data_IF_351051496249
#
_entry.id   IF_351051496249
#
_cell.length_a   1.000
_cell.length_b   1.000
_cell.length_c   1.000
_cell.angle_alpha   90.00
_cell.angle_beta   90.00
_cell.angle_gamma   90.00
#
_symmetry.space_group_name_H-M   'P 1'
#
loop_
_entity.id
_entity.type
_entity.pdbx_description
1 polymer ?
#
# COMPACT_ATOMS: atom_id res chain seq x y z
N UNK A 1 28.66 -18.83 -13.02
CA UNK A 1 28.60 -18.39 -14.49
C UNK A 1 28.47 -17.05 -14.48
N UNK A 2 28.74 -15.81 -14.87
CA UNK A 2 28.07 -14.42 -14.97
C UNK A 2 27.11 -14.74 -16.36
N UNK A 3 26.06 -14.26 -15.80
CA UNK A 3 25.26 -13.51 -16.40
C UNK A 3 25.41 -12.55 -17.35
N UNK A 4 25.91 -12.30 -18.60
CA UNK A 4 26.10 -11.46 -20.07
C UNK A 4 24.90 -10.77 -20.18
N UNK A 5 25.04 -8.89 -19.76
CA UNK A 5 24.23 -8.52 -19.85
C UNK A 5 23.26 -8.12 -21.18
N UNK A 6 22.39 -7.82 -20.92
CA UNK A 6 21.89 -7.21 -22.75
C UNK A 6 22.76 -6.33 -23.36
N UNK A 7 23.04 -6.38 -24.76
CA UNK A 7 23.47 -5.17 -25.53
C UNK A 7 22.93 -3.99 -25.88
N UNK A 8 23.19 -2.85 -26.49
CA UNK A 8 22.32 -1.90 -26.35
C UNK A 8 21.08 -2.28 -27.86
N UNK A 9 21.85 -3.19 -28.59
CA UNK A 9 20.84 -3.39 -29.91
C UNK A 9 20.13 -4.33 -29.41
N UNK A 10 19.93 -5.23 -28.35
CA UNK A 10 18.88 -6.11 -27.82
C UNK A 10 17.79 -5.20 -27.13
N UNK A 11 18.40 -4.66 -26.55
CA UNK A 11 17.40 -3.56 -25.76
C UNK A 11 16.38 -2.63 -27.01
N UNK A 12 17.19 -2.20 -27.86
CA UNK A 12 16.76 -1.53 -28.64
C UNK A 12 15.13 -2.43 -29.93
N UNK A 13 15.81 -3.51 -29.93
CA UNK A 13 15.03 -4.42 -30.81
C UNK A 13 13.70 -4.63 -29.58
N UNK A 14 14.20 -4.87 -28.20
CA UNK A 14 13.34 -5.40 -27.27
C UNK A 14 11.92 -4.35 -27.38
N UNK A 15 12.66 -3.13 -27.07
CA UNK A 15 11.60 -2.06 -26.64
C UNK A 15 10.84 -2.00 -28.22
N UNK A 16 10.96 -1.83 -29.11
CA UNK A 16 10.57 -1.57 -30.51
C UNK A 16 9.41 -2.56 -30.67
N UNK A 17 9.58 -4.12 -30.14
CA UNK A 17 9.04 -4.98 -30.33
C UNK A 17 7.76 -4.75 -28.85
N UNK A 18 8.27 -4.34 -27.90
CA UNK A 18 6.94 -4.83 -26.75
C UNK A 18 6.34 -3.06 -27.23
N UNK A 19 6.67 -1.66 -27.66
CA UNK A 19 6.08 -0.67 -27.88
C UNK A 19 5.40 -0.96 -29.34
N UNK A 20 5.76 -1.72 -30.14
CA UNK A 20 4.18 -2.14 -31.45
C UNK A 20 3.14 -2.94 -30.80
N UNK A 21 3.34 -3.58 -29.69
CA UNK A 21 1.89 -4.31 -29.24
C UNK A 21 1.13 -3.69 -28.08
N UNK A 22 1.56 -1.93 -27.98
CA UNK A 22 0.72 -0.95 -27.35
C UNK A 22 1.28 -0.53 -25.68
N UNK A 23 2.35 -1.09 -25.27
CA UNK A 23 3.37 -1.06 -23.96
C UNK A 23 4.05 0.79 -24.08
N UNK A 24 4.08 0.60 -22.79
CA UNK A 24 4.48 2.45 -23.08
C UNK A 24 5.67 2.16 -21.86
N UNK A 25 6.69 2.79 -21.74
CA UNK A 25 7.81 2.89 -20.49
C UNK A 25 7.53 3.81 -19.88
N UNK A 26 6.76 4.99 -19.97
CA UNK A 26 6.49 6.14 -19.32
C UNK A 26 4.93 5.34 -18.41
N UNK A 27 4.95 5.63 -16.84
CA UNK A 27 3.90 5.20 -15.94
C UNK A 27 3.49 6.67 -16.00
N UNK A 28 2.88 6.89 -16.62
CA UNK A 28 1.80 7.41 -16.36
C UNK A 28 0.53 7.71 -16.43
N UNK A 29 -0.28 8.17 -15.94
CA UNK A 29 -1.49 7.43 -15.25
C UNK A 29 -2.86 7.28 -16.07
N UNK A 30 -2.44 7.59 -17.43
CA UNK A 30 -3.01 7.33 -18.64
C UNK A 30 -2.87 6.26 -19.15
N UNK A 31 -1.28 5.84 -19.13
CA UNK A 31 -0.85 4.49 -19.52
C UNK A 31 -1.45 3.29 -19.00
N UNK A 32 -2.15 2.65 -19.43
CA UNK A 32 -2.68 0.96 -18.82
C UNK A 32 -2.08 -0.43 -18.79
N UNK A 33 -0.84 -0.50 -20.32
CA UNK A 33 0.06 -0.80 -20.39
C UNK A 33 1.27 -0.33 -20.09
N UNK A 34 1.83 -0.67 -19.29
CA UNK A 34 3.56 -0.93 -19.11
C UNK A 34 4.66 -1.17 -19.01
N UNK A 35 5.95 -0.96 -18.92
CA UNK A 35 6.51 -2.20 -19.00
C UNK A 35 8.06 -1.56 -18.42
N UNK A 36 9.30 -2.37 -17.87
CA UNK A 36 10.40 -1.93 -17.80
C UNK A 36 11.90 -3.08 -17.87
N UNK A 37 12.67 -2.55 -18.72
CA UNK A 37 13.54 -3.36 -18.84
C UNK A 37 14.73 -3.72 -17.65
N UNK A 38 15.97 -3.96 -17.25
CA UNK A 38 16.93 -3.77 -16.98
C UNK A 38 18.13 -4.45 -17.51
N UNK A 39 19.42 -3.95 -17.96
CA UNK A 39 20.63 -4.69 -18.32
C UNK A 39 20.80 -5.98 -17.89
N UNK A 40 20.50 -6.63 -16.85
CA UNK A 40 20.60 -7.85 -16.11
C UNK A 40 19.82 -8.94 -16.75
N UNK A 41 18.88 -8.68 -17.89
CA UNK A 41 17.89 -9.53 -18.56
C UNK A 41 16.47 -9.52 -17.88
N UNK A 42 16.67 -9.00 -16.52
CA UNK A 42 15.24 -8.92 -15.88
C UNK A 42 13.94 -7.65 -17.09
N UNK A 43 12.75 -8.05 -17.06
CA UNK A 43 11.62 -7.92 -17.77
C UNK A 43 10.90 -7.98 -16.88
N UNK A 44 10.03 -6.91 -17.06
CA UNK A 44 8.80 -6.58 -16.56
C UNK A 44 7.67 -6.07 -17.20
N UNK A 45 6.53 -6.36 -17.01
CA UNK A 45 5.12 -6.11 -17.46
C UNK A 45 3.78 -5.59 -16.75
N UNK A 46 4.01 -4.63 -16.24
CA UNK A 46 2.47 -3.87 -15.22
C UNK A 46 1.35 -3.23 -16.46
N UNK A 47 0.06 -3.85 -15.71
CA UNK A 47 -1.26 -3.19 -16.39
C UNK A 47 -1.72 -2.91 -15.44
N UNK A 48 -2.93 -1.55 -15.70
CA UNK A 48 -3.65 -0.92 -14.67
C UNK A 48 -5.19 -1.35 -15.27
N UNK A 49 -5.72 -1.63 -13.95
CA UNK A 49 -7.08 -1.42 -14.37
C UNK A 49 -7.80 -0.18 -13.45
N UNK A 50 -8.31 0.49 -14.09
CA UNK A 50 -9.18 2.22 -13.42
C UNK A 50 -10.57 1.54 -13.08
N UNK A 51 -11.18 1.67 -12.07
CA UNK A 51 -12.36 1.89 -11.87
C UNK A 51 -12.84 3.26 -11.86
N UNK A 52 -13.56 3.78 -12.36
CA UNK A 52 -14.16 5.38 -12.81
C UNK A 52 -15.35 5.70 -12.01
N UNK A 53 -15.54 6.74 -11.59
CA UNK A 53 -17.01 6.96 -11.94
C UNK A 53 -17.90 6.97 -13.18
N UNK A 54 -19.43 6.86 -13.02
CA UNK A 54 -19.74 7.11 -14.50
C UNK A 54 -20.05 9.12 -14.86
N UNK A 55 -18.86 9.96 -14.21
CA UNK A 55 -18.75 11.19 -14.76
C UNK A 55 -17.83 11.92 -15.54
N UNK A 56 -17.86 12.40 -16.21
CA UNK A 56 -16.54 13.36 -16.97
C UNK A 56 -16.22 14.34 -16.30
N UNK A 57 -14.55 13.89 -15.52
CA UNK A 57 -14.17 15.15 -14.86
C UNK A 57 -12.69 15.61 -15.43
N UNK A 58 -12.55 16.68 -15.22
CA UNK A 58 -11.25 17.61 -15.79
C UNK A 58 -9.85 17.22 -14.95
N UNK A 59 -10.13 16.20 -13.90
CA UNK A 59 -9.00 15.29 -13.76
C UNK A 59 -8.99 13.73 -13.89
N UNK A 60 -7.48 13.24 -13.46
CA UNK A 60 -7.70 12.23 -13.30
C UNK A 60 -8.04 11.56 -12.23
N UNK A 61 -9.40 10.86 -12.36
CA UNK A 61 -9.98 10.34 -10.91
C UNK A 61 -10.45 8.69 -11.29
N UNK A 62 -9.91 8.06 -10.16
CA UNK A 62 -10.02 6.56 -9.93
C UNK A 62 -10.70 6.27 -9.01
N UNK A 63 -11.76 5.86 -8.55
CA UNK A 63 -12.36 4.94 -7.58
C UNK A 63 -10.92 4.13 -6.72
N UNK A 64 -10.99 3.03 -7.85
CA UNK A 64 -10.10 2.39 -7.34
C UNK A 64 -9.40 1.84 -8.48
N UNK A 65 -7.99 1.66 -7.87
CA UNK A 65 -6.70 1.51 -9.06
C UNK A 65 -5.92 -0.02 -8.86
N UNK A 66 -6.57 -0.80 -10.06
CA UNK A 66 -5.73 -2.16 -9.70
C UNK A 66 -4.45 -2.36 -10.95
N UNK A 67 -3.72 -2.82 -10.22
CA UNK A 67 -2.40 -3.30 -10.76
C UNK A 67 -2.35 -4.78 -10.98
N UNK A 68 -1.63 -5.81 -12.27
CA UNK A 68 -1.09 -6.71 -12.20
C UNK A 68 0.12 -6.65 -12.73
N UNK A 69 1.13 -7.55 -11.95
CA UNK A 69 2.34 -7.15 -12.82
C UNK A 69 3.17 -8.59 -12.53
N UNK A 70 3.90 -8.55 -14.00
CA UNK A 70 4.50 -9.68 -14.09
C UNK A 70 6.01 -9.23 -14.36
N UNK A 71 6.82 -9.96 -13.35
CA UNK A 71 8.98 -9.78 -13.34
C UNK A 71 9.36 -11.44 -13.62
N UNK A 72 10.45 -10.97 -15.02
CA UNK A 72 10.81 -12.33 -15.06
C UNK A 72 12.39 -12.02 -15.68
N UNK A 73 13.35 -12.97 -15.55
CA UNK A 73 14.55 -12.77 -15.37
C UNK A 73 14.72 -13.93 -16.44
N UNK A 74 15.99 -13.68 -17.17
CA UNK A 74 16.26 -14.54 -18.19
C UNK A 74 17.70 -14.90 -18.42
N UNK A 75 18.26 -16.38 -18.89
CA UNK A 75 19.45 -16.38 -19.27
C UNK A 75 19.96 -15.64 -20.38
N UNK A 76 19.48 -16.05 -21.85
CA UNK A 76 19.56 -15.27 -22.77
C UNK A 76 18.14 -14.83 -24.12
N UNK A 77 18.36 -13.74 -24.48
CA UNK A 77 17.30 -13.43 -25.58
C UNK A 77 17.78 -14.06 -26.77
N UNK A 78 16.78 -15.23 -27.02
CA UNK A 78 17.25 -15.93 -28.84
C UNK A 78 15.76 -15.86 -28.75
N UNK A 79 15.53 -16.47 -29.84
CA UNK A 79 14.13 -16.48 -30.67
C UNK A 79 12.74 -17.52 -30.05
N UNK A 80 13.16 -18.06 -28.94
CA UNK A 80 11.98 -19.14 -28.07
C UNK A 80 11.99 -17.97 -27.28
N UNK A 81 13.01 -17.54 -26.56
CA UNK A 81 12.59 -16.45 -25.54
C UNK A 81 12.17 -14.65 -25.74
N UNK A 82 12.43 -14.14 -27.16
CA UNK A 82 11.29 -13.33 -27.96
C UNK A 82 9.66 -14.39 -28.23
N UNK A 83 9.31 -15.25 -29.02
CA UNK A 83 8.13 -15.53 -28.84
C UNK A 83 7.32 -15.60 -27.72
N UNK A 84 8.15 -15.96 -26.62
CA UNK A 84 7.08 -16.17 -25.28
C UNK A 84 6.99 -15.13 -24.73
N UNK A 85 7.89 -13.98 -24.68
CA UNK A 85 7.86 -12.24 -24.10
C UNK A 85 6.46 -11.89 -25.29
N UNK A 86 6.31 -11.90 -26.60
CA UNK A 86 5.44 -11.76 -27.63
C UNK A 86 4.31 -12.06 -26.92
N UNK A 87 4.33 -13.61 -26.85
CA UNK A 87 2.54 -14.07 -26.51
C UNK A 87 2.28 -13.61 -25.02
N UNK A 88 3.23 -13.51 -23.89
CA UNK A 88 2.77 -13.12 -22.93
C UNK A 88 2.09 -11.34 -23.19
N UNK A 89 3.12 -10.79 -23.88
CA UNK A 89 2.32 -9.39 -23.76
C UNK A 89 0.91 -8.94 -24.25
N UNK A 90 0.59 -10.37 -25.32
CA UNK A 90 -0.89 -10.22 -26.47
C UNK A 90 -1.55 -10.58 -25.18
N UNK A 91 -1.32 -11.75 -24.05
CA UNK A 91 -1.78 -12.34 -23.47
C UNK A 91 -2.70 -11.71 -22.35
N UNK A 92 -1.53 -10.88 -22.16
CA UNK A 92 -1.74 -9.71 -21.20
C UNK A 92 -2.84 -8.76 -21.45
N UNK A 93 -2.43 -8.11 -22.69
CA UNK A 93 -3.58 -7.44 -23.56
C UNK A 93 -4.93 -7.89 -23.32
N UNK A 94 -4.80 -9.42 -24.28
CA UNK A 94 -6.32 -9.62 -24.06
C UNK A 94 -6.86 -9.76 -23.09
N UNK A 95 -6.58 -10.13 -21.69
CA UNK A 95 -6.72 -9.84 -20.30
C UNK A 95 -6.88 -8.91 -19.82
N UNK A 96 -6.99 -7.53 -20.04
CA UNK A 96 -7.23 -6.49 -19.62
C UNK A 96 -8.58 -6.23 -20.59
N UNK A 97 -9.02 -6.29 -21.78
CA UNK A 97 -10.01 -6.58 -22.55
C UNK A 97 -11.24 -7.27 -22.48
N UNK A 98 -11.06 -8.57 -21.29
CA UNK A 98 -12.01 -9.45 -20.97
C UNK A 98 -12.35 -8.92 -19.34
N UNK A 99 -11.78 -8.33 -18.83
CA UNK A 99 -12.03 -8.03 -17.44
C UNK A 99 -12.60 -7.41 -17.35
N UNK A 100 -13.43 -6.70 -16.72
CA UNK A 100 -14.51 -6.00 -16.16
C UNK A 100 -14.75 -6.11 -14.49
N UNK A 101 -14.59 -4.96 -13.49
CA UNK A 101 -14.85 -4.88 -12.35
C UNK A 101 -16.23 -4.12 -12.06
N UNK A 102 -17.70 -4.97 -12.28
CA UNK A 102 -18.94 -4.30 -12.55
C UNK A 102 -19.14 -3.40 -10.92
N UNK A 103 -19.48 -1.79 -11.06
CA UNK A 103 -19.31 -0.95 -10.02
C UNK A 103 -20.82 -0.28 -9.95
N UNK A 104 -21.59 -0.59 -9.46
CA UNK A 104 -23.07 0.42 -9.48
C UNK A 104 -22.34 1.57 -8.25
N UNK A 105 -22.28 2.27 -8.82
CA UNK A 105 -22.09 4.10 -8.26
C UNK A 105 -23.41 4.91 -7.99
N UNK A 106 -24.30 5.03 -7.43
CA UNK A 106 -25.70 5.68 -7.58
C UNK A 106 -25.61 7.54 -7.26
N UNK A 107 -24.58 7.55 -8.09
CA UNK A 107 -24.30 9.14 -8.26
C UNK A 107 -25.26 10.12 -9.21
N UNK A 108 -26.60 9.69 -9.36
CA UNK A 108 -27.64 10.48 -9.53
C UNK A 108 -28.23 11.51 -8.72
N UNK A 109 -27.94 12.76 -9.08
CA UNK A 109 -28.32 13.95 -7.84
C UNK A 109 -27.38 14.00 -6.74
N UNK A 110 -25.98 13.66 -6.98
CA UNK A 110 -25.53 14.21 -6.11
C UNK A 110 -23.93 14.47 -6.76
N UNK A 111 -24.18 14.64 -7.89
CA UNK A 111 -22.70 15.03 -8.91
C UNK A 111 -21.91 16.70 -8.22
N UNK A 112 -23.00 17.72 -7.73
CA UNK A 112 -22.43 18.95 -7.76
C UNK A 112 -21.56 18.26 -6.11
N UNK A 113 -22.13 17.55 -5.10
CA UNK A 113 -21.79 17.46 -3.91
C UNK A 113 -20.28 16.29 -4.52
N UNK A 114 -19.95 15.59 -5.33
CA UNK A 114 -19.10 15.34 -5.94
C UNK A 114 -18.03 16.16 -6.21
N UNK A 115 -18.21 17.04 -6.93
CA UNK A 115 -17.65 18.33 -7.65
C UNK A 115 -17.13 18.97 -6.35
N UNK A 116 -17.60 19.47 -5.72
CA UNK A 116 -17.24 20.14 -4.03
C UNK A 116 -16.62 19.54 -3.31
N UNK A 117 -16.29 18.15 -2.79
CA UNK A 117 -15.68 17.20 -2.39
C UNK A 117 -14.32 17.01 -2.82
N UNK A 118 -14.28 16.98 -4.45
CA UNK A 118 -13.35 16.73 -5.29
C UNK A 118 -12.16 18.15 -5.23
N UNK A 119 -12.88 19.09 -5.85
CA UNK A 119 -12.19 20.15 -5.21
C UNK A 119 -11.62 20.70 -4.55
N UNK A 120 -12.26 20.48 -3.22
CA UNK A 120 -11.63 20.62 -1.87
C UNK A 120 -10.60 19.39 -1.62
N UNK A 121 -10.34 17.77 -2.09
CA UNK A 121 -9.30 16.69 -1.80
C UNK A 121 -8.34 16.41 -3.00
N UNK A 122 -8.54 17.17 -3.95
CA UNK A 122 -7.80 16.87 -5.28
C UNK A 122 -6.69 17.98 -5.31
N UNK A 123 -5.67 17.23 -5.47
CA UNK A 123 -4.59 18.23 -5.80
C UNK A 123 -4.95 18.71 -7.46
N UNK A 124 -3.93 19.75 -7.38
CA UNK A 124 -3.95 20.26 -9.19
C UNK A 124 -3.26 19.39 -10.25
N UNK A 125 -3.76 19.34 -11.39
CA UNK A 125 -3.23 18.30 -12.65
C UNK A 125 -1.77 19.29 -13.00
N UNK A 126 -1.28 18.29 -12.80
CA UNK A 126 0.44 18.14 -14.13
C UNK A 126 0.44 17.62 -14.83
N UNK A 127 0.43 18.26 -16.34
CA UNK A 127 0.60 17.03 -17.15
C UNK A 127 1.81 16.55 -17.63
N UNK A 128 1.11 15.34 -17.71
CA UNK A 128 2.91 13.96 -18.07
C UNK A 128 3.49 13.44 -16.60
N UNK A 129 2.33 13.86 -15.48
CA UNK A 129 2.80 13.82 -14.05
C UNK A 129 2.85 12.24 -13.91
N UNK A 130 4.13 11.27 -13.50
CA UNK A 130 3.87 10.04 -13.03
C UNK A 130 3.00 9.78 -12.17
N UNK A 131 2.81 8.46 -12.22
CA UNK A 131 1.62 7.72 -11.05
C UNK A 131 1.81 7.70 -9.67
N UNK A 132 3.20 7.28 -9.63
CA UNK A 132 3.56 7.41 -8.50
C UNK A 132 3.38 8.58 -7.59
N UNK A 133 4.13 9.63 -8.28
CA UNK A 133 4.22 11.67 -8.03
C UNK A 133 2.70 11.90 -7.60
N UNK A 134 1.83 11.58 -8.47
CA UNK A 134 0.28 11.81 -8.22
C UNK A 134 -0.06 11.27 -7.37
N UNK A 135 0.16 9.93 -6.87
CA UNK A 135 -0.47 9.15 -5.92
C UNK A 135 -0.05 9.72 -4.52
N UNK A 136 1.31 10.32 -4.44
CA UNK A 136 1.91 10.71 -3.40
C UNK A 136 1.33 12.13 -3.03
N UNK A 137 0.95 13.26 -3.64
CA UNK A 137 0.09 14.57 -3.90
C UNK A 137 -0.99 14.13 -3.30
N UNK A 138 -1.89 13.38 -3.93
CA UNK A 138 -3.50 12.95 -3.51
C UNK A 138 -3.27 12.53 -1.83
N UNK A 139 -2.32 11.56 -1.58
CA UNK A 139 -2.04 11.25 -0.09
C UNK A 139 -1.63 12.22 0.78
N UNK A 140 -0.69 13.17 0.43
CA UNK A 140 -0.41 14.67 0.86
C UNK A 140 -2.06 15.04 1.21
N UNK A 141 -2.55 15.75 0.06
CA UNK A 141 -3.78 16.01 0.48
C UNK A 141 -4.89 15.57 1.42
N UNK A 142 -5.01 14.00 1.15
CA UNK A 142 -6.11 13.99 1.63
C UNK A 142 -5.59 14.19 3.58
N UNK A 143 -4.25 13.86 3.37
CA UNK A 143 -3.74 13.81 5.20
C UNK A 143 -3.88 15.47 5.74
N UNK A 144 -3.56 16.45 5.18
CA UNK A 144 -4.07 17.72 5.13
C UNK A 144 -5.20 17.94 5.68
N UNK A 145 -6.28 17.66 5.09
CA UNK A 145 -7.40 17.71 4.82
C UNK A 145 -8.48 16.73 5.60
N UNK A 146 -8.30 15.75 6.26
CA UNK A 146 -8.79 14.73 6.83
C UNK A 146 -9.43 14.99 8.04
N UNK A 147 -9.20 16.61 8.93
CA UNK A 147 -10.11 17.03 9.91
C UNK A 147 -11.40 16.80 9.15
N UNK A 148 -11.66 17.34 7.97
CA UNK A 148 -12.94 17.22 7.74
C UNK A 148 -13.97 15.86 7.86
N UNK A 149 -13.40 14.82 7.52
CA UNK A 149 -13.93 13.71 7.72
C UNK A 149 -13.63 12.44 9.10
N UNK A 150 -13.54 13.44 10.09
CA UNK A 150 -13.34 12.80 11.33
C UNK A 150 -14.23 12.15 11.92
N UNK A 151 -15.58 12.14 11.66
CA UNK A 151 -16.82 11.69 11.25
C UNK A 151 -17.34 10.21 11.07
N UNK A 152 -16.00 9.92 9.72
CA UNK A 152 -16.13 8.77 9.30
C UNK A 152 -14.77 8.02 9.58
N UNK A 153 -14.13 7.93 10.65
CA UNK A 153 -12.77 7.32 11.03
C UNK A 153 -13.13 6.55 11.95
N UNK A 154 -14.28 6.49 13.02
CA UNK A 154 -14.65 5.24 14.49
C UNK A 154 -15.33 4.25 13.82
N UNK A 155 -16.50 4.24 13.34
CA UNK A 155 -17.90 3.17 13.06
C UNK A 155 -17.08 2.57 11.75
N UNK A 156 -16.77 3.68 10.31
CA UNK A 156 -15.99 2.58 9.38
C UNK A 156 -15.00 2.34 9.52
N UNK A 157 -13.36 2.31 10.09
CA UNK A 157 -12.84 1.36 10.12
C UNK A 157 -12.97 -0.06 11.31
N UNK A 158 -14.17 0.03 11.98
CA UNK A 158 -14.39 -1.14 12.50
C UNK A 158 -14.75 -2.00 11.37
N UNK A 159 -15.94 -1.12 10.70
CA UNK A 159 -16.64 -2.26 9.34
C UNK A 159 -15.36 -2.59 8.83
N UNK A 160 -14.45 -2.08 8.38
CA UNK A 160 -13.22 -2.45 7.14
C UNK A 160 -13.09 -3.13 8.32
N UNK A 161 -12.05 -3.66 9.31
CA UNK A 161 -11.75 -4.19 10.22
C UNK A 161 -12.10 -5.08 9.87
N UNK A 162 -13.15 -5.89 9.86
CA UNK A 162 -14.10 -6.92 9.86
C UNK A 162 -14.19 -7.76 8.93
N UNK A 163 -14.38 -6.63 8.23
CA UNK A 163 -13.96 -7.18 6.44
C UNK A 163 -12.47 -7.79 6.42
N UNK A 164 -11.40 -7.31 6.33
CA UNK A 164 -10.54 -8.03 6.69
C UNK A 164 -10.28 -9.30 7.17
N UNK A 165 -10.91 -8.82 8.56
CA UNK A 165 -10.70 -10.65 8.94
C UNK A 165 -11.52 -11.41 8.41
N UNK A 166 -12.85 -11.12 7.91
CA UNK A 166 -13.91 -12.39 7.09
C UNK A 166 -12.84 -12.77 5.71
N UNK A 167 -11.62 -11.94 5.22
CA UNK A 167 -11.10 -11.87 3.95
C UNK A 167 -9.88 -13.01 4.45
N UNK A 168 -9.88 -13.18 6.01
CA UNK A 168 -8.32 -13.92 6.54
C UNK A 168 -7.49 -12.97 6.46
N UNK A 169 -7.58 -11.51 6.72
CA UNK A 169 -6.17 -10.68 6.53
C UNK A 169 -6.62 -9.89 7.85
N UNK A 170 -5.15 -10.11 8.94
CA UNK A 170 -5.73 -10.15 10.23
C UNK A 170 -4.34 -9.19 10.68
N UNK A 171 -4.44 -8.23 11.78
CA UNK A 171 -3.25 -6.99 11.99
C UNK A 171 -2.52 -7.90 12.45
N UNK A 172 -1.03 -7.35 11.68
CA UNK A 172 0.22 -7.77 11.87
C UNK A 172 1.16 -6.73 12.22
N UNK A 173 2.91 -7.60 12.77
CA UNK A 173 3.32 -6.87 13.05
C UNK A 173 4.78 -7.01 11.91
N UNK A 174 4.27 -7.84 10.72
CA UNK A 174 4.80 -8.04 9.91
C UNK A 174 4.64 -6.89 8.94
N UNK A 175 5.81 -5.98 8.22
CA UNK A 175 6.10 -5.26 7.15
C UNK A 175 6.48 -5.99 6.37
N UNK A 176 5.88 -5.29 4.66
CA UNK A 176 5.86 -5.97 3.39
C UNK A 176 7.83 -5.61 3.12
N UNK A 177 8.28 -6.43 2.56
CA UNK A 177 9.64 -6.25 2.34
C UNK A 177 10.01 -4.63 1.53
N UNK A 178 9.37 -4.21 0.91
CA UNK A 178 9.47 -2.81 0.38
C UNK A 178 9.26 -1.66 1.41
N UNK A 179 8.77 -1.98 2.69
CA UNK A 179 8.87 -1.17 4.11
C UNK A 179 9.33 -1.61 5.15
N UNK A 180 10.44 -2.55 4.88
CA UNK A 180 11.51 -3.45 5.51
C UNK A 180 11.94 -2.06 6.37
N UNK A 181 12.66 -0.93 5.67
CA UNK A 181 13.68 -0.35 5.80
C UNK A 181 12.52 0.81 7.48
N UNK A 182 11.11 0.80 7.50
CA UNK A 182 10.42 1.68 7.98
C UNK A 182 9.65 2.41 7.40
N UNK A 183 8.40 3.63 8.18
CA UNK A 183 7.82 4.38 7.13
C UNK A 183 7.92 5.58 7.54
N UNK A 184 7.49 6.91 6.58
CA UNK A 184 7.67 8.23 7.33
C UNK A 184 7.22 8.43 8.70
N UNK A 185 7.94 9.28 9.73
CA UNK A 185 7.44 9.65 10.90
C UNK A 185 5.73 9.67 10.85
N UNK A 186 5.67 10.60 10.15
CA UNK A 186 4.19 10.62 10.30
C UNK A 186 2.72 9.69 10.36
N UNK A 187 3.35 8.77 9.07
CA UNK A 187 2.83 7.76 8.91
C UNK A 187 2.75 6.74 10.25
N UNK A 188 3.39 6.99 11.01
CA UNK A 188 3.39 5.84 12.27
C UNK A 188 2.44 5.68 12.74
N UNK A 189 1.74 6.64 13.46
CA UNK A 189 0.32 6.74 13.55
C UNK A 189 -0.84 6.82 13.13
N UNK A 190 -0.49 6.85 11.74
CA UNK A 190 -1.72 6.62 10.51
C UNK A 190 -1.99 5.24 9.60
N UNK A 191 -1.26 4.41 9.76
CA UNK A 191 -0.83 3.27 9.10
C UNK A 191 -1.34 1.88 9.99
N UNK A 192 -2.32 1.25 9.49
CA UNK A 192 -2.50 -0.15 10.01
C UNK A 192 -1.94 -1.08 9.26
N UNK A 193 -1.40 -2.30 9.30
CA UNK A 193 -1.29 -3.10 8.67
C UNK A 193 -1.54 -5.07 8.82
N UNK A 194 -2.02 -5.24 7.92
CA UNK A 194 -2.93 -6.78 8.17
C UNK A 194 -1.94 -7.39 6.57
N UNK A 195 -1.97 -8.47 7.63
CA UNK A 195 -1.73 -9.41 6.32
C UNK A 195 -2.53 -10.94 6.82
N UNK A 196 -2.03 -12.00 5.88
CA UNK A 196 -2.94 -13.68 6.07
C UNK A 196 -1.01 -14.04 6.50
N UNK A 197 -1.37 -15.58 7.32
CA UNK A 197 -0.57 -16.12 7.63
C UNK A 197 -0.06 -16.83 7.27
N UNK A 198 0.06 -16.97 5.34
CA UNK A 198 0.29 -18.18 4.27
C UNK A 198 1.89 -17.39 3.92
N UNK A 199 2.32 -18.59 3.48
CA UNK A 199 3.49 -18.35 2.19
C UNK A 199 3.52 -17.44 1.42
N UNK A 200 2.59 -16.62 1.20
CA UNK A 200 2.48 -15.63 0.18
C UNK A 200 2.38 -13.97 1.37
N UNK A 201 3.47 -13.27 0.12
CA UNK A 201 3.63 -11.82 0.79
C UNK A 201 2.26 -10.80 0.43
N UNK A 202 1.25 -11.09 1.07
CA UNK A 202 -0.24 -10.88 1.41
C UNK A 202 -0.35 -9.85 2.46
N UNK A 203 -0.66 -8.71 2.03
CA UNK A 203 -0.89 -7.33 2.98
C UNK A 203 -1.77 -6.47 2.52
N UNK A 204 -2.77 -5.83 3.23
CA UNK A 204 -3.80 -4.75 3.27
C UNK A 204 -3.08 -3.80 4.24
N UNK A 205 -2.58 -2.50 3.88
CA UNK A 205 -2.76 -0.98 4.26
C UNK A 205 -3.44 -0.35 4.35
N UNK A 206 -3.93 0.23 5.96
CA UNK A 206 -5.03 0.56 5.91
C UNK A 206 -4.49 2.38 6.53
N UNK A 207 -4.45 3.10 5.88
CA UNK A 207 -4.09 4.13 6.19
C UNK A 207 -5.70 5.32 6.24
N UNK A 208 -6.15 6.31 6.83
CA UNK A 208 -6.72 6.97 6.71
C UNK A 208 -7.30 7.68 5.46
N UNK A 209 -8.27 7.14 5.36
CA UNK A 209 -8.76 7.71 3.45
C UNK A 209 -7.86 7.17 2.67
N UNK A 210 -7.12 6.06 2.82
CA UNK A 210 -6.22 5.53 2.00
C UNK A 210 -6.01 4.20 1.99
N UNK A 211 -6.72 3.17 0.81
CA UNK A 211 -6.21 2.00 1.33
C UNK A 211 -5.26 1.34 0.05
N UNK A 212 -4.14 0.24 0.51
CA UNK A 212 -3.48 -0.37 -0.30
C UNK A 212 -3.90 -1.87 0.22
N UNK A 213 -3.90 -2.22 -1.36
CA UNK A 213 -3.40 -4.00 -0.98
C UNK A 213 -2.86 -4.53 -1.98
N UNK A 214 -1.87 -5.88 -1.41
CA UNK A 214 -1.10 -6.46 -2.80
C UNK A 214 -1.33 -8.13 -2.23
N UNK A 215 -0.94 -9.02 -3.00
CA UNK A 215 -0.71 -10.62 -2.84
C UNK A 215 0.53 -10.65 -4.50
N UNK A 216 1.98 -10.86 -3.69
CA UNK A 216 3.14 -11.52 -4.31
C UNK A 216 2.75 -12.79 -4.13
N UNK A 217 3.24 -13.61 -5.41
CA UNK A 217 3.31 -14.67 -5.67
C UNK A 217 4.55 -15.25 -6.70
N UNK A 218 5.75 -16.14 -6.41
CA UNK A 218 6.74 -16.35 -7.32
C UNK A 218 5.68 -17.65 -8.12
N UNK A 219 6.18 -18.09 -9.38
CA UNK A 219 5.57 -19.02 -9.51
C UNK A 219 5.87 -19.61 -11.21
N UNK A 220 6.97 -20.35 -11.21
CA UNK A 220 7.54 -20.97 -12.20
C UNK A 220 9.08 -19.86 -12.67
N UNK A 221 9.72 -19.56 -11.91
CA UNK A 221 10.81 -18.23 -11.66
C UNK A 221 10.20 -17.04 -12.42
N UNK A 222 8.72 -16.94 -12.40
CA UNK A 222 8.34 -15.50 -12.30
C UNK A 222 7.69 -15.12 -11.06
N UNK A 223 8.07 -13.87 -10.96
CA UNK A 223 7.35 -12.45 -9.81
C UNK A 223 6.19 -12.35 -10.41
N UNK A 224 4.91 -12.37 -9.56
CA UNK A 224 4.01 -11.84 -10.31
C UNK A 224 3.08 -10.86 -8.92
N UNK A 225 2.84 -10.02 -8.92
CA UNK A 225 2.10 -8.89 -8.17
C UNK A 225 0.89 -8.23 -8.43
N UNK A 226 -0.37 -9.37 -8.15
CA UNK A 226 -1.82 -7.96 -8.00
C UNK A 226 -1.48 -6.70 -7.04
N UNK A 227 -2.04 -5.87 -7.35
CA UNK A 227 -2.10 -4.68 -6.46
C UNK A 227 -3.78 -3.78 -6.29
N UNK A 228 -3.76 -3.33 -5.48
CA UNK A 228 -5.04 -1.92 -5.51
C UNK A 228 -4.93 -0.64 -4.88
N UNK A 229 -4.69 0.12 -5.24
CA UNK A 229 -4.94 1.39 -4.36
C UNK A 229 -6.03 2.11 -4.45
N UNK A 230 -6.73 2.83 -3.49
CA UNK A 230 -8.07 3.79 -3.33
C UNK A 230 -7.74 5.44 -2.57
N UNK A 231 -7.79 5.99 -2.83
CA UNK A 231 -7.89 7.22 -2.27
C UNK A 231 -9.23 8.05 -2.04
N UNK A 232 -10.49 6.87 -2.40
CA UNK A 232 -11.82 6.99 -2.51
C UNK A 232 -12.60 7.50 -1.24
N UNK A 233 -12.08 6.04 0.16
CA UNK A 233 -12.82 5.69 1.04
C UNK A 233 -13.54 7.04 1.66
N UNK A 234 -13.33 8.20 1.74
CA UNK A 234 -13.64 9.47 2.38
C UNK A 234 -15.09 10.20 1.30
N UNK A 235 -14.39 10.26 0.07
CA UNK A 235 -15.28 10.76 -0.87
C UNK A 235 -16.57 9.89 -0.98
N UNK A 236 -16.45 8.24 -0.88
CA UNK A 236 -17.51 7.39 -1.06
C UNK A 236 -18.41 7.56 -0.01
N UNK A 237 -17.34 7.50 1.10
CA UNK A 237 -18.56 7.54 2.35
C UNK A 237 -19.30 8.78 3.11
N UNK A 238 -18.75 10.11 2.24
CA UNK A 238 -19.32 11.17 2.20
C UNK A 238 -20.50 11.64 1.49
N UNK A 239 -20.37 10.93 -0.07
CA UNK A 239 -21.68 10.77 -0.92
C UNK A 239 -23.06 9.95 -0.75
N UNK A 240 -22.23 8.90 -0.30
CA UNK A 240 -23.14 7.69 -0.08
C UNK A 240 -23.54 7.55 1.72
N UNK A 241 -24.54 7.74 2.14
CA UNK A 241 -25.30 7.08 3.45
C UNK A 241 -25.86 5.72 3.18
N UNK A 242 -25.68 5.25 4.16
CA UNK A 242 -26.55 3.36 4.12
C UNK A 242 -28.15 3.73 4.60
N UNK A 243 -28.77 2.96 3.62
CA UNK A 243 -28.31 1.53 3.15
C UNK A 243 -27.27 1.52 1.24
N UNK A 244 -27.78 3.12 0.74
CA UNK A 244 -27.44 2.85 -0.26
C UNK A 244 -26.30 2.66 -0.68
N UNK A 245 -24.93 2.18 0.51
CA UNK A 245 -23.60 2.31 -0.43
C UNK A 245 -22.77 1.67 1.12
N UNK A 246 -22.35 0.64 1.02
CA UNK A 246 -21.77 -0.09 2.17
C UNK A 246 -20.29 -0.38 1.34
N UNK A 247 -19.40 0.51 1.61
CA UNK A 247 -17.85 0.60 1.35
C UNK A 247 -17.32 -0.70 1.93
N UNK A 248 -17.40 -1.50 3.05
CA UNK A 248 -17.00 -2.98 3.70
C UNK A 248 -17.25 -3.91 2.09
N UNK A 249 -18.33 -4.06 1.32
CA UNK A 249 -18.62 -4.51 0.35
C UNK A 249 -17.55 -4.70 -1.02
N UNK A 250 -17.69 -3.43 -1.16
CA UNK A 250 -17.06 -3.31 -2.16
C UNK A 250 -15.59 -3.56 -2.01
N UNK A 251 -14.59 -3.11 -1.01
CA UNK A 251 -13.46 -3.74 -0.20
C UNK A 251 -13.31 -4.91 -0.34
N UNK A 252 -13.92 -5.81 -0.06
CA UNK A 252 -14.05 -7.12 -0.13
C UNK A 252 -14.27 -7.96 -1.19
N UNK A 253 -14.67 -7.36 -2.08
CA UNK A 253 -14.94 -7.41 -4.19
C UNK A 253 -13.49 -7.24 -4.08
N UNK A 254 -13.19 -6.10 -4.37
CA UNK A 254 -11.63 -5.90 -4.29
C UNK A 254 -10.50 -6.45 -4.15
N UNK A 255 -10.47 -6.66 -2.86
CA UNK A 255 -9.81 -8.15 -2.31
C UNK A 255 -9.77 -9.19 -3.29
N UNK A 256 -11.30 -9.70 -3.39
CA UNK A 256 -11.53 -11.02 -4.10
C UNK A 256 -10.62 -10.63 -5.56
N UNK A 257 -11.40 -9.88 -6.13
CA UNK A 257 -10.73 -9.73 -7.67
C UNK A 257 -9.40 -9.60 -7.91
N UNK A 258 -8.54 -8.76 -7.13
CA UNK A 258 -6.98 -9.02 -7.19
C UNK A 258 -6.33 -10.47 -6.67
N UNK A 259 -6.81 -11.02 -6.22
CA UNK A 259 -6.75 -12.69 -5.71
C UNK A 259 -7.22 -13.23 -7.16
N UNK A 260 -8.56 -13.40 -7.78
CA UNK A 260 -8.79 -13.41 -8.87
C UNK A 260 -7.69 -13.21 -9.98
N UNK A 261 -7.40 -11.87 -10.23
CA UNK A 261 -6.22 -11.41 -11.54
C UNK A 261 -5.13 -12.44 -11.19
N UNK A 262 -4.85 -12.34 -10.22
CA UNK A 262 -3.36 -13.39 -9.83
C UNK A 262 -3.56 -14.92 -10.62
N UNK A 263 -4.87 -15.55 -10.75
CA UNK A 263 -5.12 -17.06 -10.93
C UNK A 263 -4.75 -17.01 -12.63
N UNK A 264 -5.62 -15.41 -12.97
CA UNK A 264 -5.35 -15.18 -14.74
C UNK A 264 -3.71 -15.23 -15.15
N UNK A 265 -2.87 -14.59 -14.09
CA UNK A 265 -1.43 -14.57 -14.97
C UNK A 265 -0.45 -15.88 -14.75
N UNK A 266 -1.12 -16.64 -13.63
CA UNK A 266 -0.85 -18.46 -13.36
C UNK A 266 -1.39 -19.05 -14.71
N UNK A 267 -2.43 -18.48 -15.37
CA UNK A 267 -2.92 -19.57 -16.70
C UNK A 267 -1.72 -19.23 -17.46
N UNK A 268 -1.95 -17.44 -17.85
CA UNK A 268 -1.48 -17.14 -19.74
C UNK A 268 0.13 -17.90 -19.31
N UNK A 269 0.82 -18.00 -18.16
CA UNK A 269 2.30 -18.85 -18.00
C UNK A 269 1.85 -20.16 -17.92
N UNK A 270 1.21 -20.52 -17.50
CA UNK A 270 0.76 -22.30 -17.70
C UNK A 270 0.57 -22.48 -19.82
N UNK A 271 -0.15 -21.57 -20.26
CA UNK A 271 -0.76 -21.64 -21.29
C UNK A 271 0.91 -21.27 -22.60
N UNK A 272 1.40 -20.62 -21.96
CA UNK A 272 2.70 -20.07 -23.20
C UNK A 272 3.38 -21.52 -23.05
N UNK A 273 3.78 -22.82 -22.30
CA UNK A 273 4.80 -23.79 -22.54
C UNK A 273 6.08 -23.62 -22.55
N UNK A 274 6.42 -22.43 -21.25
CA UNK A 274 7.65 -22.12 -21.47
C UNK A 274 8.28 -23.08 -20.34
N UNK A 275 9.74 -23.48 -21.46
CA UNK A 275 11.12 -23.98 -21.20
C UNK A 275 11.61 -23.63 -19.65
N UNK A 276 11.61 -23.84 -18.78
CA UNK A 276 11.93 -23.22 -17.52
C UNK A 276 14.02 -23.43 -17.50
N UNK A 277 13.90 -23.70 -18.37
CA UNK A 277 15.64 -23.70 -18.38
C UNK A 277 15.97 -22.36 -19.15
N UNK A 278 15.36 -21.49 -19.44
CA UNK A 278 15.58 -20.55 -19.80
C UNK A 278 15.51 -19.07 -19.47
N UNK A 279 15.07 -19.08 -18.25
CA UNK A 279 14.79 -18.51 -16.88
C UNK A 279 16.01 -18.57 -15.68
N UNK A 280 15.79 -17.22 -14.82
CA UNK A 280 16.28 -17.50 -13.79
C UNK A 280 15.96 -17.25 -12.53
N UNK A 281 15.94 -17.72 -11.56
CA UNK A 281 15.25 -17.11 -10.23
C UNK A 281 15.81 -16.34 -9.66
N UNK A 282 15.31 -14.89 -9.53
CA UNK A 282 15.81 -13.68 -9.18
C UNK A 282 15.04 -13.61 -7.63
N UNK A 283 15.82 -12.53 -6.78
CA UNK A 283 15.42 -12.30 -5.41
C UNK A 283 15.00 -10.94 -5.56
N UNK A 284 13.11 -10.76 -5.15
CA UNK A 284 12.44 -9.55 -6.26
C UNK A 284 13.01 -8.30 -5.07
N UNK A 285 13.39 -8.48 -3.96
CA UNK A 285 13.52 -7.26 -3.03
C UNK A 285 15.23 -6.57 -3.44
N UNK A 286 15.82 -7.69 -4.26
CA UNK A 286 16.98 -6.93 -4.64
C UNK A 286 17.00 -6.64 -5.47
N UNK A 287 16.66 -7.02 -6.91
CA UNK A 287 15.70 -6.51 -8.34
C UNK A 287 15.16 -5.74 -8.59
N UNK A 288 13.75 -5.59 -7.97
CA UNK A 288 12.74 -4.89 -8.42
C UNK A 288 12.76 -3.46 -7.72
N UNK A 289 13.28 -3.36 -6.92
CA UNK A 289 13.65 -1.93 -5.38
C UNK A 289 14.86 -1.34 -6.06
N UNK A 290 15.36 -1.74 -7.30
CA UNK A 290 17.05 -0.81 -7.57
C UNK A 290 16.41 0.36 -8.73
N UNK A 291 17.20 1.11 -8.70
CA UNK A 291 17.42 2.21 -10.00
C UNK A 291 18.09 1.54 -11.04
N UNK A 292 18.60 0.76 -10.90
CA UNK A 292 19.37 0.32 -12.64
C UNK A 292 18.48 -0.07 -13.88
N UNK A 293 16.92 0.48 -13.80
CA UNK A 293 16.35 0.22 -14.74
C UNK A 293 16.95 0.69 -16.08
N UNK A 294 16.71 0.57 -17.09
CA UNK A 294 16.76 1.67 -18.19
C UNK A 294 15.85 2.65 -18.11
N UNK A 295 16.30 3.35 -18.71
CA UNK A 295 15.54 4.92 -18.63
C UNK A 295 15.14 5.54 -17.25
N UNK A 296 15.78 4.96 -16.19
CA UNK A 296 15.01 5.44 -15.05
C UNK A 296 14.00 4.90 -14.57
N UNK A 297 12.35 4.35 -15.46
CA UNK A 297 11.52 3.77 -15.71
C UNK A 297 11.35 2.50 -15.09
N UNK A 298 11.18 2.91 -13.20
CA UNK A 298 10.06 1.15 -13.29
C UNK A 298 8.90 1.03 -12.99
N UNK A 299 8.22 0.37 -13.25
CA UNK A 299 6.66 0.51 -13.53
C UNK A 299 6.53 -0.70 -12.74
N UNK A 300 7.47 -1.34 -11.44
CA UNK A 300 7.01 -2.23 -10.46
C UNK A 300 5.60 -1.53 -9.66
N UNK A 301 4.86 -2.16 -9.45
CA UNK A 301 3.58 -1.10 -8.61
C UNK A 301 3.59 -1.46 -7.03
N UNK A 302 4.63 -0.97 -6.70
CA UNK A 302 4.56 -0.10 -5.39
C UNK A 302 3.52 0.18 -4.51
N UNK A 303 3.12 -0.08 -2.85
CA UNK A 303 2.08 0.70 -2.67
C UNK A 303 2.59 2.27 -2.36
N UNK A 304 2.03 2.86 -2.17
CA UNK A 304 1.90 4.26 -2.13
C UNK A 304 2.86 4.94 -1.38
N UNK A 305 2.78 3.67 0.01
CA UNK A 305 3.40 4.40 1.38
C UNK A 305 4.96 4.40 1.35
N UNK A 306 5.24 2.98 0.28
CA UNK A 306 6.86 2.68 -0.32
C UNK A 306 7.18 3.91 -1.19
N UNK A 307 6.38 4.57 -2.03
CA UNK A 307 7.14 6.10 -2.87
C UNK A 307 7.47 6.81 -2.09
N UNK A 308 6.54 7.26 -0.77
CA UNK A 308 6.55 8.27 -0.30
C UNK A 308 7.90 7.88 1.05
N UNK A 309 8.60 6.80 0.91
CA UNK A 309 9.44 6.74 1.92
C UNK A 309 10.56 6.77 0.66
N UNK A 310 10.86 6.16 -0.40
CA UNK A 310 11.42 6.59 -1.14
C UNK A 310 12.04 8.14 -0.97
N UNK A 311 10.88 8.82 -0.91
CA UNK A 311 11.32 10.45 -1.08
C UNK A 311 11.75 11.21 0.84
N UNK A 312 11.12 10.36 1.32
CA UNK A 312 11.93 10.70 2.72
C UNK A 312 13.23 10.68 3.01
N UNK A 313 14.41 10.51 2.23
CA UNK A 313 15.62 10.78 2.45
C UNK A 313 15.81 10.06 3.65
N UNK A 314 15.92 9.02 4.18
CA UNK A 314 16.10 8.42 5.34
C UNK A 314 15.81 8.78 6.64
N UNK A 315 14.51 9.83 7.24
CA UNK A 315 13.83 10.12 7.99
C UNK A 315 12.77 8.83 7.89
N UNK A 316 13.01 7.70 8.07
CA UNK A 316 12.43 6.54 8.03
C UNK A 316 11.92 6.08 9.48
N UNK A 317 11.24 5.72 10.08
CA UNK A 317 10.71 4.98 11.34
C UNK A 317 10.39 3.67 11.35
N UNK A 318 10.82 2.93 12.42
CA UNK A 318 10.19 1.42 12.68
C UNK A 318 9.19 1.60 13.49
N UNK A 319 8.01 1.21 12.93
CA UNK A 319 6.95 0.80 13.89
C UNK A 319 7.04 -0.04 14.97
N UNK A 320 7.08 1.01 16.56
CA UNK A 320 7.95 0.28 17.59
C UNK A 320 6.68 -0.74 18.29
N UNK A 321 6.90 -2.28 17.33
CA UNK A 321 6.35 -3.30 17.38
C UNK A 321 6.68 -3.64 19.05
N UNK A 322 7.87 -3.86 19.63
CA UNK A 322 8.56 -3.96 20.56
C UNK A 322 7.09 -3.13 22.04
N UNK A 323 6.87 -2.41 22.21
CA UNK A 323 5.92 -1.99 22.84
C UNK A 323 4.04 -2.89 23.31
N UNK A 324 4.05 -3.14 22.11
CA UNK A 324 2.49 -3.75 21.90
C UNK A 324 2.50 -5.74 21.93
N UNK A 325 2.29 -6.21 22.38
CA UNK A 325 1.94 -7.50 23.01
C UNK A 325 0.65 -8.30 21.79
N UNK A 326 -0.29 -7.02 20.97
CA UNK A 326 -1.09 -8.18 20.02
C UNK A 326 -0.63 -6.78 18.84
N UNK A 327 -0.62 -6.63 17.50
CA UNK A 327 -1.06 -6.11 16.58
C UNK A 327 -2.10 -5.16 16.35
N UNK A 328 -1.60 -4.04 16.48
CA UNK A 328 -2.83 -3.03 16.36
C UNK A 328 -3.90 -3.20 15.37
N UNK A 329 -5.34 -2.90 16.31
CA UNK A 329 -6.04 -2.85 14.76
C UNK A 329 -7.24 -1.64 14.88
N UNK A 330 -6.74 -0.40 15.37
CA UNK A 330 -7.54 0.48 15.20
C UNK A 330 -6.44 1.78 15.30
N UNK A 331 -7.10 3.00 15.02
CA UNK A 331 -5.99 4.45 15.01
C UNK A 331 -5.79 4.85 16.42
N UNK A 332 -6.55 4.43 17.32
CA UNK A 332 -6.97 4.62 18.87
C UNK A 332 -5.48 4.37 19.16
N UNK A 333 -5.01 3.41 19.11
CA UNK A 333 -4.21 2.62 19.56
C UNK A 333 -2.81 3.11 19.25
N UNK A 334 -2.79 3.05 17.73
CA UNK A 334 -1.21 3.20 17.13
C UNK A 334 -1.42 5.30 17.36
N UNK A 335 -2.33 6.34 17.34
CA UNK A 335 -2.38 7.37 17.53
C UNK A 335 -1.44 7.12 19.34
N UNK A 336 -1.84 6.68 21.03
CA UNK A 336 -1.59 6.69 21.63
C UNK A 336 -0.23 6.65 21.87
N UNK A 337 0.50 5.98 20.99
CA UNK A 337 1.63 5.39 21.30
C UNK A 337 2.75 6.97 20.98
N UNK A 338 2.27 8.15 20.17
CA UNK A 338 2.81 9.25 19.97
C UNK A 338 2.61 9.70 21.42
N UNK A 339 1.67 9.99 21.92
CA UNK A 339 1.84 10.47 23.50
C UNK A 339 2.70 10.33 24.58
N UNK A 340 2.69 8.06 24.39
CA UNK A 340 3.62 7.51 25.36
C UNK A 340 5.33 8.20 24.70
N UNK A 341 5.95 8.34 23.72
CA UNK A 341 7.12 8.66 23.13
C UNK A 341 7.05 10.20 23.35
N UNK A 342 6.30 11.45 23.20
CA UNK A 342 6.52 13.36 24.21
C UNK A 342 6.19 12.41 25.53
N UNK A 343 5.63 11.89 26.51
CA UNK A 343 5.98 11.83 27.63
C UNK A 343 7.22 11.63 27.78
N UNK A 344 7.83 10.31 27.15
CA UNK A 344 9.08 9.91 27.71
C UNK A 344 10.21 11.30 27.36
N UNK A 345 10.24 11.94 26.65
CA UNK A 345 10.84 13.52 26.26
C UNK A 345 10.87 14.56 27.31
N UNK A 346 9.18 14.39 27.82
CA UNK A 346 8.67 15.63 28.59
C UNK A 346 9.92 14.78 30.00
N UNK A 347 9.38 13.73 30.62
CA UNK A 347 10.31 13.08 31.56
C UNK A 347 11.77 13.60 31.57
N UNK A 348 12.77 13.47 30.41
CA UNK A 348 13.69 13.85 29.97
C UNK A 348 14.06 15.05 30.32
N UNK A 349 12.99 15.94 30.15
CA UNK A 349 12.89 17.69 30.50
C UNK A 349 12.33 17.99 31.66
N UNK A 350 12.12 16.93 32.16
CA UNK A 350 11.46 17.21 33.74
C UNK A 350 10.28 17.96 34.22
N UNK A 351 9.76 18.18 33.23
CA UNK A 351 8.02 18.38 32.66
C UNK A 351 6.89 17.27 33.86
N UNK A 352 7.23 16.74 34.17
CA UNK A 352 6.36 15.59 35.41
C UNK A 352 4.78 15.61 34.90
N UNK A 353 4.36 16.73 35.39
CA UNK A 353 3.20 16.85 35.51
C UNK A 353 2.24 16.53 34.21
N UNK A 354 2.85 17.49 32.60
CA UNK A 354 2.76 17.21 31.64
C UNK A 354 2.78 15.64 31.36
N UNK A 355 4.05 14.98 31.40
CA UNK A 355 4.28 13.62 30.97
C UNK A 355 3.06 12.76 32.04
N UNK A 356 2.96 13.30 33.28
CA UNK A 356 1.83 12.13 33.90
C UNK A 356 0.55 12.22 33.02
N UNK A 357 -0.10 13.76 32.47
CA UNK A 357 -1.09 13.61 32.12
C UNK A 357 -1.48 12.83 30.42
N UNK A 358 -0.28 12.78 30.07
CA UNK A 358 -0.37 12.34 28.68
C UNK A 358 -0.16 10.33 29.18
N UNK A 359 0.63 9.87 30.10
CA UNK A 359 0.78 8.27 30.47
C UNK A 359 -0.39 8.44 31.12
N UNK A 360 -1.76 9.19 31.38
CA UNK A 360 -2.66 8.45 32.23
C UNK A 360 -3.80 7.98 31.46
N UNK A 361 -3.65 8.97 30.14
CA UNK A 361 -4.60 9.15 29.34
C UNK A 361 -4.21 7.65 27.61
N UNK A 362 -2.99 8.41 27.57
CA UNK A 362 -2.58 6.85 26.56
C UNK A 362 -3.01 5.34 27.56
N UNK A 363 -2.58 5.21 28.78
CA UNK A 363 -3.23 4.09 29.94
C UNK A 363 -4.33 3.79 29.63
N UNK A 364 -5.12 4.62 29.63
CA UNK A 364 -6.84 4.62 29.52
C UNK A 364 -6.97 3.62 28.22
N UNK A 365 -6.27 4.13 26.78
CA UNK A 365 -6.41 3.70 25.53
C UNK A 365 -5.87 2.17 25.73
N UNK A 366 -4.73 2.30 26.37
CA UNK A 366 -4.05 0.87 25.91
C UNK A 366 -4.84 -0.19 26.87
N UNK A 367 -5.60 0.10 28.13
CA UNK A 367 -5.91 -0.97 28.66
C UNK A 367 -7.42 -1.35 28.47
N UNK A 368 -7.87 -0.17 27.80
CA UNK A 368 -9.12 -0.73 26.75
C UNK A 368 -9.22 -1.61 25.43
N UNK A 369 -7.74 -1.43 24.87
CA UNK A 369 -7.50 -2.62 24.03
C UNK A 369 -6.52 -3.63 24.16
N UNK A 370 -6.18 -3.62 25.52
CA UNK A 370 -5.59 -4.84 26.07
C UNK A 370 -4.09 -5.23 25.52
N UNK A 371 -3.93 -3.90 25.65
CA UNK A 371 -2.23 -3.52 25.27
C UNK A 371 -1.44 -3.82 26.78
N UNK A 372 -1.22 -4.84 27.34
CA UNK A 372 -0.66 -5.23 28.42
C UNK A 372 1.26 -4.76 29.18
N UNK A 373 1.40 -5.21 27.47
CA UNK A 373 2.80 -4.69 27.53
C UNK A 373 3.22 -2.82 27.93
N UNK A 374 3.08 -2.36 27.07
CA UNK A 374 2.90 -0.74 27.34
C UNK A 374 2.09 -0.48 28.30
N UNK A 375 0.90 -1.01 28.97
CA UNK A 375 0.55 -0.62 30.10
C UNK A 375 1.26 -0.89 31.55
N UNK A 376 2.00 -1.90 31.14
CA UNK A 376 2.72 -2.30 32.57
C UNK A 376 3.94 -1.13 32.47
N UNK A 377 4.69 -0.50 31.69
CA UNK A 377 5.82 0.32 31.14
C UNK A 377 5.04 1.90 31.67
N UNK A 378 4.10 1.84 31.34
CA UNK A 378 3.57 3.15 32.00
C UNK A 378 3.15 3.49 33.34
N UNK A 379 2.64 2.40 33.67
CA UNK A 379 2.52 2.25 34.94
C UNK A 379 3.91 2.32 35.81
N UNK A 380 4.86 1.14 35.70
CA UNK A 380 6.34 1.80 35.87
C UNK A 380 6.84 3.60 35.95
N UNK A 381 6.47 4.01 34.97
CA UNK A 381 7.23 5.21 34.92
C UNK A 381 6.32 6.33 35.77
N UNK A 382 5.02 5.85 35.74
CA UNK A 382 4.52 7.01 36.46
C UNK A 382 4.76 6.74 37.92
N UNK A 383 4.87 5.84 38.40
CA UNK A 383 5.42 5.15 39.36
C UNK A 383 6.60 5.60 40.17
N UNK A 384 7.61 6.06 38.97
CA UNK A 384 9.34 6.52 38.95
C UNK A 384 9.15 8.27 39.11
N UNK A 385 7.72 8.94 38.18
CA UNK A 385 8.28 9.95 38.25
C UNK A 385 7.13 10.31 40.25
N UNK A 386 6.11 9.95 40.44
CA UNK A 386 5.50 9.90 42.08
C UNK A 386 6.77 9.92 42.86
N UNK A 387 7.49 8.70 42.41
CA UNK A 387 8.64 8.54 43.73
C UNK A 387 9.54 9.90 43.67
N UNK A 388 9.78 10.76 42.19
CA UNK A 388 10.28 11.98 42.19
C UNK A 388 10.34 12.94 42.82
N UNK A 389 8.80 12.76 43.20
CA UNK A 389 7.98 14.11 43.68
C UNK A 389 8.03 13.99 44.63
N UNK A 390 8.01 12.85 45.64
CA UNK A 390 7.80 13.04 46.69
C UNK A 390 6.33 12.13 47.24
N UNK A 391 5.46 11.44 46.29
CA UNK A 391 3.99 11.18 46.26
C UNK A 391 3.93 9.41 47.08
N UNK A 392 4.76 8.94 47.55
CA UNK A 392 4.95 7.53 47.92
C UNK A 392 3.40 6.51 47.66
N UNK A 393 2.35 7.62 48.39
CA UNK A 393 1.07 6.75 48.43
C UNK A 393 0.70 6.60 47.22
N UNK A 394 0.61 7.59 46.53
CA UNK A 394 0.62 7.31 44.39
C UNK A 394 1.31 6.76 44.41
N UNK A 395 2.84 6.77 44.31
CA UNK A 395 3.44 5.61 43.65
C UNK A 395 3.54 4.06 43.78
N UNK A 396 2.55 3.87 45.23
CA UNK A 396 2.52 2.33 45.82
C UNK A 396 0.81 1.94 44.83
N UNK A 397 -0.12 2.92 44.48
CA UNK A 397 -1.28 2.98 43.95
C UNK A 397 -1.53 2.12 42.53
N UNK A 398 0.24 2.45 42.08
CA UNK A 398 0.75 2.81 40.33
C UNK A 398 0.86 1.10 40.24
N UNK A 399 1.34 0.22 41.54
CA UNK A 399 1.62 -1.23 41.72
C UNK A 399 0.87 -1.78 42.17
N UNK A 400 -0.73 -1.76 42.46
CA UNK A 400 -1.97 -2.07 43.13
C UNK A 400 -2.43 -2.65 41.42
#
# INVERSE_FOLDING_TARGET
MSLRPFSTTEIANLKEAIERNGFNLKGTIENYFRYSVKKEKLILFTIKFPVSLPLRLNFPFEVVSFRISLAFKLWDLNQNTNKVIIFILKMLRDLALQISLEHNFPIKGKETHLLDLLNQLMPETITDENDSRWLNRVRISLMNKREAFEEFDGSYTNKIVNVLDSTRLKPTFNLPWELRDGVPKLRTSETLFFSNDEEFDEFFILEKGFFTFFKDLEYNKFYIRSLFDSYTPYILCSLFKEPDFKLETYVENWIKFSRMLMNSIIEIISLANINQNDYIKFNPKKELDSEDFEFESNNFPFSALHYESLMSKGDLYQIHNDLFNTPPSNFEVIKSINSYIDAEELIKNYRFDEATLLLNDSLKIFNKNRQKKVVVSILLKLREIASLLNQGDVAFNYLQ
#
